data_IF_266746164136
#
_entry.id   IF_266746164136
#
_cell.length_a   1.000
_cell.length_b   1.000
_cell.length_c   1.000
_cell.angle_alpha   90.00
_cell.angle_beta   90.00
_cell.angle_gamma   90.00
#
_symmetry.space_group_name_H-M   'P 1'
#
loop_
_entity.id
_entity.type
_entity.pdbx_description
1 polymer ?
#
# COMPACT_ATOMS: atom_id res chain seq x y z
N UNK A 1 12.79 -11.72 -8.73
CA UNK A 1 11.78 -12.81 -9.29
C UNK A 1 10.73 -11.94 -8.33
N UNK A 2 9.67 -11.97 -9.40
CA UNK A 2 8.16 -11.69 -8.90
C UNK A 2 7.67 -12.85 -7.52
N UNK A 3 6.89 -12.38 -6.44
CA UNK A 3 6.99 -12.91 -5.24
C UNK A 3 5.04 -14.00 -5.65
N UNK A 4 5.25 -14.77 -6.11
CA UNK A 4 3.99 -15.22 -6.47
C UNK A 4 3.09 -15.61 -5.88
N UNK A 5 3.08 -15.77 -4.53
CA UNK A 5 1.98 -15.83 -3.65
C UNK A 5 1.68 -14.32 -2.82
N UNK A 6 2.14 -13.47 -2.95
CA UNK A 6 1.96 -11.90 -2.87
C UNK A 6 1.00 -11.51 -4.07
N UNK A 7 1.42 -11.71 -5.22
CA UNK A 7 0.38 -11.80 -6.36
C UNK A 7 -1.07 -12.65 -6.22
N UNK A 8 -1.03 -13.75 -5.94
CA UNK A 8 -2.08 -14.42 -5.46
C UNK A 8 -2.91 -13.85 -4.60
N UNK A 9 -2.05 -13.52 -3.43
CA UNK A 9 -2.46 -13.18 -2.45
C UNK A 9 -3.58 -11.84 -2.86
N UNK A 10 -3.26 -10.45 -3.60
CA UNK A 10 -4.17 -9.32 -3.89
C UNK A 10 -4.66 -9.93 -4.91
N UNK A 11 -4.57 -10.37 -5.66
CA UNK A 11 -6.28 -10.77 -6.44
C UNK A 11 -6.83 -11.17 -5.81
N UNK A 12 -6.98 -12.33 -4.19
CA UNK A 12 -8.05 -13.01 -4.03
C UNK A 12 -8.48 -11.84 -2.99
N UNK A 13 -7.47 -10.98 -1.93
CA UNK A 13 -8.68 -9.96 -1.58
C UNK A 13 -8.99 -8.99 -2.20
N UNK A 14 -9.17 -8.61 -3.92
CA UNK A 14 -9.91 -7.76 -4.28
C UNK A 14 -10.92 -8.51 -4.80
N UNK A 15 -10.98 -9.72 -4.76
CA UNK A 15 -12.19 -10.87 -5.00
C UNK A 15 -12.93 -10.49 -3.69
N UNK A 16 -12.69 -10.78 -2.89
CA UNK A 16 -13.26 -11.09 -1.47
C UNK A 16 -13.70 -9.41 -1.29
N UNK A 17 -12.88 -8.32 -1.54
CA UNK A 17 -13.77 -7.37 -1.23
C UNK A 17 -14.35 -6.76 -2.26
N UNK A 18 -14.55 -7.77 -3.34
CA UNK A 18 -15.73 -7.42 -4.22
C UNK A 18 -15.11 -6.25 -5.04
N UNK A 19 -14.08 -5.44 -5.87
CA UNK A 19 -13.36 -4.45 -5.86
C UNK A 19 -13.06 -5.17 -7.46
N UNK A 20 -13.78 -4.41 -8.61
CA UNK A 20 -13.91 -4.53 -10.04
C UNK A 20 -12.21 -3.71 -10.15
N UNK A 21 -11.78 -4.65 -11.19
CA UNK A 21 -10.69 -3.92 -12.32
C UNK A 21 -9.91 -3.36 -11.25
N UNK A 22 -8.88 -4.43 -10.54
CA UNK A 22 -7.83 -3.96 -9.73
C UNK A 22 -6.90 -4.42 -10.70
N UNK A 23 -5.57 -3.24 -10.61
CA UNK A 23 -4.23 -4.18 -10.58
C UNK A 23 -3.39 -4.33 -10.05
N UNK A 24 -3.21 -5.24 -9.77
CA UNK A 24 -2.33 -5.71 -8.58
C UNK A 24 -0.77 -5.79 -9.00
N UNK A 25 0.51 -5.10 -8.32
CA UNK A 25 1.83 -5.22 -8.70
C UNK A 25 2.66 -5.43 -7.64
N UNK A 26 3.40 -6.35 -7.73
CA UNK A 26 4.70 -6.60 -6.42
C UNK A 26 5.81 -5.90 -6.90
N UNK A 27 6.37 -4.87 -6.27
CA UNK A 27 7.41 -4.36 -6.44
C UNK A 27 8.46 -4.92 -5.25
N UNK A 28 9.35 -6.06 -5.61
CA UNK A 28 10.55 -6.17 -4.70
C UNK A 28 11.65 -5.53 -4.18
N UNK A 29 11.83 -4.94 -2.87
CA UNK A 29 12.84 -4.06 -2.10
C UNK A 29 12.10 -3.72 -1.28
N UNK A 30 13.03 -2.38 -0.79
CA UNK A 30 12.69 -1.44 0.26
C UNK A 30 11.80 -0.32 -0.25
N UNK A 31 11.14 0.41 1.16
CA UNK A 31 10.07 1.21 0.97
C UNK A 31 11.12 2.47 -0.32
N UNK A 32 11.97 2.98 0.13
CA UNK A 32 12.45 3.89 -0.46
C UNK A 32 13.20 4.11 -1.92
N UNK A 33 13.25 2.46 -2.32
CA UNK A 33 13.74 2.12 -3.49
C UNK A 33 12.36 1.89 -4.23
N UNK A 34 11.19 1.46 -4.10
CA UNK A 34 10.40 1.17 -4.52
C UNK A 34 8.91 2.25 -4.69
N UNK A 35 9.10 3.26 -3.77
CA UNK A 35 8.00 4.37 -4.03
C UNK A 35 8.40 5.28 -5.13
N UNK A 36 9.92 5.27 -5.59
CA UNK A 36 10.41 5.61 -7.10
C UNK A 36 9.55 5.42 -8.35
N UNK A 37 9.71 4.17 -8.47
CA UNK A 37 8.78 2.90 -9.02
C UNK A 37 7.61 2.96 -9.36
N UNK A 38 6.63 2.83 -8.37
CA UNK A 38 5.25 2.55 -8.02
C UNK A 38 4.90 3.43 -8.91
N UNK A 39 3.68 3.37 -9.47
CA UNK A 39 2.91 3.88 -10.19
C UNK A 39 2.08 5.54 -9.75
N UNK A 40 2.18 6.29 -10.62
CA UNK A 40 1.99 7.46 -10.29
C UNK A 40 0.31 7.58 -9.26
N UNK A 41 -0.26 7.62 -8.84
CA UNK A 41 -1.84 8.43 -8.23
C UNK A 41 -1.88 9.57 -7.76
N UNK A 42 -3.18 9.90 -7.55
CA UNK A 42 -3.69 11.52 -6.89
C UNK A 42 -3.85 11.08 -5.78
N UNK A 43 -3.98 9.89 -5.15
CA UNK A 43 -4.07 9.47 -3.72
C UNK A 43 -3.03 8.09 -3.56
N UNK A 44 -1.98 7.94 -2.53
CA UNK A 44 -1.66 6.72 -1.76
C UNK A 44 -2.22 6.59 -0.78
N UNK A 45 -2.43 5.10 -0.60
CA UNK A 45 -2.80 5.00 0.76
C UNK A 45 -2.29 4.09 1.54
N UNK A 46 -1.72 4.36 2.62
CA UNK A 46 -0.52 3.39 3.27
C UNK A 46 -1.04 3.37 4.49
N UNK A 47 -0.78 1.83 5.02
CA UNK A 47 -0.62 1.85 6.54
C UNK A 47 0.00 2.45 7.60
N UNK A 48 -0.67 3.07 9.05
CA UNK A 48 0.06 3.61 9.64
C UNK A 48 0.12 3.17 11.26
N UNK A 49 1.47 2.54 11.30
CA UNK A 49 2.01 1.96 13.22
C UNK A 49 1.52 2.87 13.94
N UNK A 50 1.23 1.98 15.18
CA UNK A 50 1.06 2.57 16.46
C UNK A 50 2.09 3.71 17.13
N UNK A 51 3.55 3.68 16.64
CA UNK A 51 4.42 3.88 16.27
C UNK A 51 5.16 4.93 15.44
N UNK A 52 4.31 5.78 14.72
CA UNK A 52 4.80 6.26 13.53
C UNK A 52 5.97 6.86 13.31
N UNK A 53 6.70 6.37 12.44
CA UNK A 53 8.13 7.01 11.74
C UNK A 53 7.44 8.42 10.60
N UNK A 54 7.72 9.66 11.62
CA UNK A 54 7.24 10.71 10.36
C UNK A 54 8.53 11.15 9.76
N UNK A 55 9.75 10.28 9.98
CA UNK A 55 10.70 10.80 8.55
C UNK A 55 10.45 9.67 7.44
N UNK A 56 10.08 8.35 7.61
CA UNK A 56 9.19 7.15 7.06
C UNK A 56 8.25 8.18 5.92
N UNK A 57 7.40 8.25 6.83
CA UNK A 57 5.69 9.23 6.10
C UNK A 57 6.39 10.40 5.31
N UNK A 58 7.29 11.44 5.75
CA UNK A 58 7.83 12.50 4.95
C UNK A 58 8.15 11.86 3.67
N UNK A 59 9.34 11.05 3.77
CA UNK A 59 9.76 10.26 2.84
C UNK A 59 8.52 10.07 1.66
N UNK A 60 7.78 9.15 1.93
CA UNK A 60 6.42 8.51 1.47
C UNK A 60 6.24 10.18 0.52
N UNK A 61 5.82 10.96 1.53
CA UNK A 61 4.82 12.07 0.60
C UNK A 61 6.25 13.02 -0.78
N UNK A 62 7.27 13.28 -0.47
CA UNK A 62 7.94 13.55 -1.28
C UNK A 62 8.35 12.71 -2.42
N UNK A 63 8.57 11.54 -2.27
CA UNK A 63 8.84 10.16 -3.24
C UNK A 63 7.61 10.10 -4.30
N UNK A 64 6.26 10.40 -3.35
CA UNK A 64 5.35 10.00 -4.50
C UNK A 64 4.93 11.32 -4.94
N UNK A 65 5.01 12.49 -4.93
CA UNK A 65 4.83 13.25 -5.16
C UNK A 65 3.50 13.79 -5.27
N UNK A 66 2.29 12.80 -4.62
CA UNK A 66 1.01 13.55 -4.67
C UNK A 66 0.22 12.96 -3.15
N UNK A 67 -0.88 13.66 -3.04
CA UNK A 67 -0.89 13.37 -2.05
C UNK A 67 -1.33 12.01 -1.10
N UNK A 68 -1.29 11.58 0.14
CA UNK A 68 -0.96 10.51 0.85
C UNK A 68 -1.71 10.44 2.08
N UNK A 69 -2.54 9.25 2.40
CA UNK A 69 -3.27 8.88 3.49
C UNK A 69 -2.71 7.57 4.26
N UNK A 70 -2.53 7.95 5.52
CA UNK A 70 -2.04 7.31 6.46
C UNK A 70 -3.20 6.75 7.28
N UNK A 71 -3.48 5.14 7.49
CA UNK A 71 -4.81 4.68 7.68
C UNK A 71 -3.96 3.96 9.15
N UNK A 72 -4.54 4.07 10.15
CA UNK A 72 -4.35 3.80 11.61
C UNK A 72 -5.48 2.51 11.93
N UNK A 73 -4.95 1.13 11.99
CA UNK A 73 -6.50 0.15 12.26
C UNK A 73 -5.90 0.32 13.76
N UNK A 74 -6.72 0.52 14.78
CA UNK A 74 -6.87 -0.10 16.06
C UNK A 74 -7.10 -1.46 16.73
N UNK A 75 -7.39 -1.91 15.45
CA UNK A 75 -7.68 -3.31 15.95
C UNK A 75 -8.80 -4.34 16.00
N UNK A 76 -9.97 -3.38 16.32
CA UNK A 76 -11.55 -3.66 16.80
C UNK A 76 -11.99 -4.15 15.18
N UNK A 77 -11.35 -3.10 14.02
CA UNK A 77 -12.71 -3.49 12.87
C UNK A 77 -12.11 -4.67 11.90
N UNK A 78 -13.15 -5.30 11.05
CA UNK A 78 -12.71 -6.13 10.50
C UNK A 78 -13.26 -5.44 9.20
N UNK A 79 -12.09 -5.31 7.73
CA UNK A 79 -12.66 -4.99 6.83
C UNK A 79 -12.95 -6.00 5.69
N UNK A 80 -13.32 -6.58 5.78
CA UNK A 80 -13.83 -8.19 4.89
C UNK A 80 -14.95 -8.77 5.49
N UNK A 81 -15.34 -8.56 6.78
CA UNK A 81 -16.33 -8.90 7.44
C UNK A 81 -18.51 -8.88 6.96
#
# INVERSE_FOLDING_TARGET
>A
MIPRKAQEYLNNLAEIARIPNVIAEVIPGDMQAVLSKAPQASINIFSLDLGPDFDLIRMAVEKTGSSCLFALDPGEENALA
#
